data_IF_975452598136
#
_entry.id   IF_975452598136
#
_cell.length_a   1.000
_cell.length_b   1.000
_cell.length_c   1.000
_cell.angle_alpha   90.00
_cell.angle_beta   90.00
_cell.angle_gamma   90.00
#
_symmetry.space_group_name_H-M   'P 1'
#
loop_
_entity.id
_entity.type
_entity.pdbx_description
1 polymer ?
#
# COMPACT_ATOMS: atom_id res chain seq x y z
N UNK A 1 15.15 5.13 -6.23
CA UNK A 1 14.12 4.27 -6.47
C UNK A 1 13.03 4.94 -5.08
N UNK A 2 12.38 4.86 -5.65
CA UNK A 2 10.86 5.90 -3.84
C UNK A 2 9.99 4.94 -4.26
N UNK A 3 9.43 4.25 -3.13
CA UNK A 3 8.42 3.36 -2.84
C UNK A 3 7.70 3.91 -1.61
N UNK A 4 6.42 3.75 -2.08
CA UNK A 4 4.94 4.06 -1.29
C UNK A 4 4.40 2.68 -0.59
N UNK A 5 5.26 1.89 -0.14
CA UNK A 5 4.92 0.58 0.35
C UNK A 5 3.23 0.53 0.98
N UNK A 6 3.21 1.62 1.94
CA UNK A 6 2.24 1.78 2.83
C UNK A 6 0.88 1.65 2.19
N UNK A 7 0.66 1.78 0.73
CA UNK A 7 -0.75 1.60 0.43
C UNK A 7 -1.10 0.14 0.50
N UNK A 8 -0.13 -0.91 0.19
CA UNK A 8 0.07 -2.03 0.35
C UNK A 8 -0.66 -3.05 1.66
N UNK A 9 0.15 -2.47 2.78
CA UNK A 9 -0.03 -2.76 4.00
C UNK A 9 -1.28 -2.13 4.80
N UNK A 10 -1.73 -1.27 4.29
CA UNK A 10 -3.25 -0.29 4.73
C UNK A 10 -3.93 -1.65 3.64
N UNK A 11 -4.04 -1.76 2.23
CA UNK A 11 -4.51 -2.71 1.54
C UNK A 11 -5.11 -4.50 2.32
N UNK A 12 -3.74 -4.65 2.92
CA UNK A 12 -3.76 -6.32 3.87
C UNK A 12 -5.07 -5.87 5.02
N UNK A 13 -4.73 -5.13 5.59
CA UNK A 13 -5.71 -4.65 6.46
C UNK A 13 -7.08 -4.20 6.32
N UNK A 14 -7.21 -4.14 5.11
CA UNK A 14 -8.56 -3.33 4.48
C UNK A 14 -8.59 -2.31 4.66
N UNK A 15 -8.13 -1.26 5.18
CA UNK A 15 -8.04 0.15 6.10
C UNK A 15 -8.10 1.43 5.00
N UNK A 16 -9.14 1.64 4.78
CA UNK A 16 -9.88 2.87 4.05
C UNK A 16 -9.11 3.61 4.18
N UNK A 17 -8.55 4.15 5.45
CA UNK A 17 -7.96 5.41 6.12
C UNK A 17 -6.75 5.51 5.65
N UNK A 18 -6.00 4.15 5.94
CA UNK A 18 -4.60 4.13 5.97
C UNK A 18 -4.68 4.06 4.08
N UNK A 19 -5.25 3.26 3.53
CA UNK A 19 -5.20 3.30 1.66
C UNK A 19 -5.01 4.99 1.40
N UNK A 20 -6.39 5.47 1.67
CA UNK A 20 -6.49 6.54 1.31
C UNK A 20 -5.21 7.35 1.68
N UNK A 21 -5.03 7.87 2.53
CA UNK A 21 -4.19 8.61 3.42
C UNK A 21 -2.63 8.53 2.41
N UNK A 22 -1.99 6.82 2.32
CA UNK A 22 -0.51 6.50 2.06
C UNK A 22 -0.93 7.44 0.38
N UNK A 23 -2.30 6.57 -0.30
CA UNK A 23 -2.19 7.01 -1.67
C UNK A 23 -2.20 8.37 -2.12
N UNK A 24 -2.56 9.60 -1.22
CA UNK A 24 -2.58 10.81 -1.17
C UNK A 24 -1.09 10.99 -0.70
N UNK A 25 -0.36 10.99 0.37
CA UNK A 25 0.92 11.04 0.37
C UNK A 25 1.70 10.88 -1.10
N UNK A 26 1.88 9.41 -1.78
CA UNK A 26 1.93 9.50 -2.47
C UNK A 26 1.74 10.16 -4.02
N UNK A 27 0.91 10.98 -4.55
CA UNK A 27 0.18 12.11 -5.39
C UNK A 27 0.99 13.31 -4.89
N UNK A 28 1.43 13.47 -3.44
CA UNK A 28 1.59 14.79 -3.11
C UNK A 28 3.61 14.37 -3.91
N UNK A 29 3.81 13.25 -3.67
CA UNK A 29 5.03 12.90 -4.03
C UNK A 29 5.32 13.19 -5.32
N UNK A 30 4.60 12.32 -6.35
CA UNK A 30 4.47 12.59 -8.09
C UNK A 30 4.30 14.02 -8.27
N UNK A 31 3.77 15.03 -7.61
CA UNK A 31 3.60 16.42 -8.06
C UNK A 31 5.05 17.32 -7.29
N UNK A 32 5.88 16.97 -6.38
CA UNK A 32 7.00 17.22 -6.02
C UNK A 32 7.59 16.80 -7.21
N UNK A 33 8.38 15.76 -7.42
CA UNK A 33 8.85 15.14 -8.38
C UNK A 33 8.33 15.32 -10.12
N UNK A 34 7.53 15.64 -10.67
CA UNK A 34 6.95 16.50 -12.00
C UNK A 34 7.42 17.57 -11.96
N UNK A 35 7.22 18.82 -10.92
CA UNK A 35 7.64 19.93 -10.61
C UNK A 35 9.26 19.74 -10.29
N UNK A 36 9.91 19.24 -10.20
CA UNK A 36 11.36 19.05 -10.36
C UNK A 36 11.97 18.34 -11.39
N UNK A 37 11.22 17.53 -12.46
CA UNK A 37 11.79 17.82 -13.33
C UNK A 37 11.74 18.42 -15.14
N UNK A 38 10.65 19.25 -14.32
CA UNK A 38 10.28 20.58 -15.25
C UNK A 38 11.39 21.57 -14.86
N UNK A 39 12.25 21.53 -13.92
CA UNK A 39 13.75 21.90 -13.42
C UNK A 39 14.89 21.29 -13.91
N UNK A 40 14.88 20.17 -13.90
CA UNK A 40 15.99 19.59 -14.34
C UNK A 40 15.81 18.64 -15.77
N UNK A 41 15.46 19.04 -17.18
CA UNK A 41 14.83 18.61 -18.40
C UNK A 41 15.82 17.41 -19.00
N UNK A 42 17.10 16.55 -18.43
CA UNK A 42 17.56 15.55 -18.35
C UNK A 42 16.97 14.36 -17.71
N UNK A 43 15.91 14.74 -16.65
CA UNK A 43 15.32 13.89 -15.96
C UNK A 43 13.95 13.03 -16.55
N UNK A 44 13.66 12.07 -16.14
CA UNK A 44 12.27 11.28 -16.69
C UNK A 44 12.08 10.53 -15.32
N UNK A 45 10.61 10.49 -15.23
CA UNK A 45 9.50 9.40 -14.12
C UNK A 45 9.18 8.43 -14.65
N UNK A 46 9.36 6.95 -14.36
CA UNK A 46 8.16 5.83 -14.28
C UNK A 46 7.62 6.04 -12.73
N UNK A 47 6.62 5.42 -12.91
CA UNK A 47 5.94 5.31 -11.64
C UNK A 47 5.01 4.26 -11.93
N UNK A 48 4.69 3.12 -11.30
CA UNK A 48 3.75 2.13 -11.70
C UNK A 48 4.08 1.33 -10.45
N UNK A 49 2.67 0.34 -9.69
CA UNK A 49 2.74 -0.19 -8.57
C UNK A 49 3.11 -1.71 -9.28
N UNK A 50 3.61 -2.38 -7.91
CA UNK A 50 4.65 -4.00 -8.23
C UNK A 50 3.03 -5.12 -8.67
N UNK A 51 1.73 -4.29 -7.60
CA UNK A 51 0.30 -5.33 -7.76
C UNK A 51 -0.46 -4.48 -7.09
N UNK A 52 -1.30 -4.87 -7.30
CA UNK A 52 -2.86 -4.47 -6.39
C UNK A 52 -3.52 -5.02 -5.43
N UNK A 53 -3.89 -4.80 -4.32
CA UNK A 53 -3.92 -5.12 -2.82
C UNK A 53 -5.09 -5.19 -2.68
N UNK A 54 -6.15 -6.26 -2.18
CA UNK A 54 -7.03 -5.98 -1.50
C UNK A 54 -8.13 -6.40 -2.25
N UNK A 55 -8.07 -6.09 -3.54
CA UNK A 55 -9.66 -6.30 -4.49
C UNK A 55 -10.62 -4.93 -4.32
N UNK A 56 -10.01 -3.56 -3.97
CA UNK A 56 -10.69 -2.63 -3.67
C UNK A 56 -11.90 -2.30 -4.80
N UNK A 57 -13.12 -2.06 -4.34
CA UNK A 57 -13.73 -1.88 -4.70
C UNK A 57 -14.86 -0.26 -4.37
N UNK A 58 -15.61 0.73 -5.05
CA UNK A 58 -16.16 1.52 -4.79
C UNK A 58 -17.70 1.24 -5.51
N UNK A 59 -17.99 0.56 -5.56
CA UNK A 59 -19.51 0.40 -6.38
C UNK A 59 -20.95 -0.04 -5.37
N UNK A 60 -20.66 0.28 -3.88
CA UNK A 60 -21.71 -0.05 -3.04
C UNK A 60 -22.47 1.02 -3.31
N UNK A 61 -23.95 1.17 -3.64
CA UNK A 61 -24.99 2.10 -2.94
C UNK A 61 -24.35 2.74 -1.52
N UNK A 62 -24.75 3.83 -1.52
CA UNK A 62 -24.56 4.84 -0.20
C UNK A 62 -22.83 5.11 -0.57
N UNK A 63 -21.87 4.43 -1.17
CA UNK A 63 -20.75 5.33 -1.53
C UNK A 63 -20.33 6.95 -0.97
N UNK A 64 -19.79 6.99 0.08
CA UNK A 64 -19.27 8.30 0.86
C UNK A 64 -17.66 8.46 1.57
N UNK A 65 -16.92 8.47 0.59
CA UNK A 65 -15.75 8.83 1.37
C UNK A 65 -15.54 9.68 2.17
N UNK A 66 -16.30 10.77 2.21
CA UNK A 66 -16.19 12.20 3.14
C UNK A 66 -16.04 11.79 4.88
N UNK A 67 -16.96 10.14 5.08
CA UNK A 67 -16.74 10.28 6.46
C UNK A 67 -15.58 9.34 6.76
N UNK A 68 -14.20 9.46 6.11
CA UNK A 68 -13.19 9.23 6.49
C UNK A 68 -11.90 9.94 6.66
N UNK A 69 -12.76 11.31 6.62
CA UNK A 69 -12.14 12.71 7.19
C UNK A 69 -12.49 12.48 8.84
N UNK A 70 -12.59 11.96 9.34
CA UNK A 70 -13.45 11.89 10.53
C UNK A 70 -11.97 11.06 11.29
N UNK A 71 -11.36 10.36 10.44
CA UNK A 71 -10.68 9.20 11.30
C UNK A 71 -8.99 10.44 11.39
N UNK A 72 -8.35 9.99 12.56
CA UNK A 72 -7.25 10.76 12.96
C UNK A 72 -5.81 9.37 13.16
N UNK A 73 -6.29 8.66 13.11
CA UNK A 73 -5.34 7.05 13.04
C UNK A 73 -5.50 6.09 12.33
N UNK A 74 -4.82 4.91 11.65
CA UNK A 74 -4.78 3.91 11.02
C UNK A 74 -5.35 2.73 11.78
N UNK A 75 -6.17 1.61 11.60
CA UNK A 75 -6.38 0.29 11.96
C UNK A 75 -4.80 0.42 12.79
N UNK A 76 -3.34 -0.19 12.18
CA UNK A 76 -2.20 -0.83 12.70
C UNK A 76 -1.92 0.05 14.69
N UNK A 77 -1.99 1.90 13.77
CA UNK A 77 -1.92 2.24 15.18
C UNK A 77 -2.68 2.23 16.20
N UNK A 78 -4.00 2.16 16.39
CA UNK A 78 -5.36 1.49 17.14
C UNK A 78 -5.14 0.34 17.23
N UNK A 79 -4.47 -0.48 16.36
CA UNK A 79 -3.96 -2.28 17.56
C UNK A 79 -2.95 -2.31 18.03
N UNK A 80 -1.79 -0.99 17.84
CA UNK A 80 -0.95 -0.82 19.14
C UNK A 80 -1.78 -0.27 19.99
N UNK A 81 -2.59 0.32 20.57
CA UNK A 81 -3.24 1.19 21.58
C UNK A 81 -4.07 0.28 22.36
N UNK A 82 -4.84 -0.60 21.30
CA UNK A 82 -5.64 -1.68 22.25
C UNK A 82 -4.88 -2.86 22.81
N UNK A 83 -3.78 -3.41 22.00
CA UNK A 83 -2.74 -4.34 22.64
C UNK A 83 -2.25 -4.07 24.20
N UNK A 84 -1.98 -2.51 24.59
CA UNK A 84 -1.45 -2.09 25.55
C UNK A 84 -2.20 -1.83 26.46
N UNK A 85 -3.82 -1.67 26.14
CA UNK A 85 -4.72 -1.53 27.21
C UNK A 85 -4.76 -2.55 28.40
N UNK A 86 -4.69 -2.67 29.29
CA UNK A 86 -5.03 -3.65 30.67
C UNK A 86 -5.72 -3.11 31.32
N UNK A 87 -6.90 -2.53 31.12
CA UNK A 87 -8.00 -2.57 32.29
C UNK A 87 -9.01 -3.18 31.93
N UNK A 88 -9.87 -3.76 32.72
CA UNK A 88 -11.03 -4.72 32.63
C UNK A 88 -12.16 -4.22 31.70
N UNK A 89 -12.43 -3.48 31.24
CA UNK A 89 -13.40 -2.55 30.59
C UNK A 89 -12.97 -2.38 29.18
N UNK A 90 -12.74 -3.66 27.83
CA UNK A 90 -11.99 -3.30 27.04
C UNK A 90 -13.65 -3.08 26.12
N UNK A 91 -14.44 -2.78 26.56
CA UNK A 91 -16.15 -2.41 25.63
C UNK A 91 -15.76 -1.16 26.03
N UNK A 92 -15.52 -0.72 27.14
CA UNK A 92 -15.60 1.17 27.72
C UNK A 92 -14.58 1.19 26.35
N UNK A 93 -13.24 0.96 26.50
CA UNK A 93 -11.97 1.69 25.75
C UNK A 93 -12.25 1.77 24.56
N UNK A 94 -12.71 0.41 23.60
CA UNK A 94 -13.04 0.50 22.11
C UNK A 94 -14.02 2.24 22.18
N UNK A 95 -15.28 2.47 23.00
CA UNK A 95 -16.22 3.08 22.32
C UNK A 95 -15.21 4.56 22.67
N UNK A 96 -14.52 4.68 23.71
CA UNK A 96 -13.87 5.70 23.94
C UNK A 96 -12.51 6.24 23.40
N UNK A 97 -11.89 5.39 23.16
CA UNK A 97 -10.33 5.71 22.70
C UNK A 97 -10.10 5.30 21.72
N UNK A 98 -10.95 4.24 21.13
CA UNK A 98 -10.13 3.69 19.21
C UNK A 98 -11.30 3.95 18.29
N UNK A 99 -12.94 3.67 18.40
CA UNK A 99 -13.37 4.01 17.60
C UNK A 99 -13.50 5.55 17.25
N UNK A 100 -13.32 6.48 17.96
CA UNK A 100 -13.48 7.76 18.09
C UNK A 100 -12.63 8.19 16.58
N UNK A 101 -11.09 8.08 17.28
CA UNK A 101 -10.07 7.99 16.63
C UNK A 101 -9.63 7.31 15.38
N UNK A 102 -10.90 6.23 14.58
CA UNK A 102 -10.99 5.82 13.18
C UNK A 102 -11.77 6.21 13.06
N UNK A 103 -12.52 7.61 13.66
CA UNK A 103 -13.86 8.04 13.02
C UNK A 103 -15.12 7.35 12.37
N UNK A 104 -15.36 6.82 13.86
CA UNK A 104 -16.86 5.54 13.59
C UNK A 104 -16.97 6.57 15.21
N UNK A 105 -17.92 7.18 14.87
CA UNK A 105 -19.07 7.95 16.49
C UNK A 105 -19.86 7.01 16.94
N UNK A 106 -20.64 6.26 16.24
CA UNK A 106 -21.66 5.49 16.73
C UNK A 106 -21.62 3.77 16.37
N UNK A 107 -20.63 3.55 17.18
CA UNK A 107 -20.34 1.94 17.11
C UNK A 107 -21.85 1.42 17.78
N UNK A 108 -22.11 0.18 17.35
CA UNK A 108 -23.20 -0.54 17.84
C UNK A 108 -22.57 -1.76 18.51
N UNK A 109 -23.59 -2.02 19.66
CA UNK A 109 -23.00 -3.02 20.63
C UNK A 109 -22.52 -4.27 19.78
N UNK A 110 -23.23 -5.00 18.96
CA UNK A 110 -22.51 -5.90 17.84
C UNK A 110 -20.84 -5.88 17.44
N UNK A 111 -20.83 -4.47 16.65
CA UNK A 111 -19.34 -4.40 16.35
C UNK A 111 -18.70 -4.02 17.69
N UNK A 112 -19.01 -3.54 19.18
CA UNK A 112 -18.11 -3.47 19.77
C UNK A 112 -17.53 -5.05 20.16
N UNK A 113 -19.19 -6.02 20.60
CA UNK A 113 -18.65 -6.95 21.06
C UNK A 113 -18.40 -7.99 19.85
N UNK A 114 -18.20 -7.69 18.43
CA UNK A 114 -17.03 -8.48 18.21
C UNK A 114 -15.07 -8.20 18.19
N UNK A 115 -14.83 -6.49 17.92
CA UNK A 115 -13.96 -6.26 18.51
C UNK A 115 -13.34 -6.45 19.75
N UNK A 116 -14.01 -6.68 20.91
CA UNK A 116 -13.49 -7.04 22.40
C UNK A 116 -12.60 -8.56 22.50
N UNK A 117 -12.81 -9.51 21.56
CA UNK A 117 -12.38 -10.48 21.67
C UNK A 117 -10.81 -10.76 20.93
N UNK A 118 -10.98 -9.63 20.16
CA UNK A 118 -10.02 -9.40 18.83
C UNK A 118 -8.51 -8.78 19.65
N UNK A 119 -8.77 -8.47 20.66
CA UNK A 119 -7.36 -7.45 21.26
C UNK A 119 -5.93 -8.31 21.22
N UNK A 120 -4.85 -8.62 20.54
CA UNK A 120 -4.15 -9.14 20.09
C UNK A 120 -3.86 -9.85 18.99
N UNK A 121 -5.09 -10.28 18.29
CA UNK A 121 -5.55 -10.94 17.05
C UNK A 121 -5.24 -9.76 15.80
N UNK A 122 -3.97 -10.80 15.05
CA UNK A 122 -4.30 -9.61 13.69
C UNK A 122 -5.44 -9.75 13.02
N UNK A 123 -6.53 -10.25 13.05
CA UNK A 123 -8.22 -10.10 12.62
C UNK A 123 -8.54 -8.89 13.31
N UNK A 124 -7.93 -7.82 13.94
CA UNK A 124 -8.60 -6.74 14.52
C UNK A 124 -8.79 -5.73 14.11
N UNK A 125 -7.49 -5.34 12.91
CA UNK A 125 -7.30 -4.34 12.05
C UNK A 125 -8.57 -4.75 10.95
N UNK A 126 -8.21 -5.97 10.47
CA UNK A 126 -9.40 -5.89 9.39
C UNK A 126 -10.95 -5.95 9.43
N UNK A 127 -11.38 -6.70 10.99
CA UNK A 127 -12.47 -6.25 11.41
C UNK A 127 -12.94 -4.45 11.82
N UNK A 128 -11.79 -4.27 12.07
CA UNK A 128 -12.38 -2.73 12.01
C UNK A 128 -12.55 -1.67 11.24
N UNK A 129 -11.42 -1.94 9.95
CA UNK A 129 -11.63 -1.62 8.73
C UNK A 129 -12.76 -1.49 8.05
N UNK A 130 -13.18 -2.93 8.30
CA UNK A 130 -14.55 -3.40 7.62
C UNK A 130 -15.70 -2.81 8.65
N UNK A 131 -15.40 -2.00 9.31
CA UNK A 131 -17.03 -1.55 10.08
C UNK A 131 -16.62 0.12 9.29
N UNK A 132 -15.62 0.69 8.93
CA UNK A 132 -15.82 2.18 8.57
C UNK A 132 -15.71 1.80 6.91
N UNK A 133 -14.94 0.44 6.23
CA UNK A 133 -15.45 0.30 4.99
C UNK A 133 -16.68 0.11 4.76
N UNK A 134 -17.73 -0.38 5.92
CA UNK A 134 -19.46 -0.57 5.33
C UNK A 134 -20.12 0.51 5.45
N UNK A 135 -19.67 1.80 6.09
CA UNK A 135 -20.47 2.81 6.52
C UNK A 135 -19.99 3.81 5.35
N UNK A 136 -18.59 3.63 4.95
CA UNK A 136 -18.04 4.47 3.73
C UNK A 136 -18.95 3.85 1.81
N UNK A 137 -19.71 2.63 2.33
CA UNK A 137 -19.61 1.65 1.22
C UNK A 137 -18.57 1.17 -0.09
N UNK A 138 -17.56 1.11 0.78
CA UNK A 138 -16.32 0.56 0.25
C UNK A 138 -16.10 -1.17 0.98
N UNK A 139 -15.83 -1.92 -0.59
CA UNK A 139 -15.62 -3.59 -0.48
C UNK A 139 -14.42 -3.84 -0.57
N UNK A 140 -13.74 -4.83 -0.19
CA UNK A 140 -12.39 -5.62 -0.31
C UNK A 140 -13.14 -6.98 -0.59
N UNK A 141 -12.22 -7.55 -1.89
CA UNK A 141 -12.69 -8.68 -1.90
C UNK A 141 -11.62 -9.97 -1.63
N UNK A 142 -10.24 -9.13 -0.83
CA UNK A 142 -9.71 -9.83 -0.16
C UNK A 142 -8.55 -9.19 1.12
N UNK A 143 -8.06 -9.83 1.25
CA UNK A 143 -6.60 -9.29 2.57
C UNK A 143 -5.21 -9.45 1.82
N UNK A 144 -5.49 -9.57 0.82
CA UNK A 144 -4.26 -10.45 -0.31
C UNK A 144 -4.33 -9.94 -1.64
N UNK A 145 -3.01 -9.86 -2.66
CA UNK A 145 -3.01 -9.60 -3.88
C UNK A 145 -3.75 -9.50 -4.48
N UNK A 146 -3.79 -8.98 -5.38
CA UNK A 146 -4.91 -9.51 -6.80
C UNK A 146 -3.72 -9.04 -8.36
N UNK A 147 -4.96 -9.54 -9.26
CA UNK A 147 -3.90 -10.21 -10.30
C UNK A 147 -4.11 -9.02 -11.77
N UNK A 148 -4.71 -8.04 -10.96
CA UNK A 148 -5.18 -6.61 -12.43
C UNK A 148 -3.91 -6.13 -12.59
N UNK A 149 -3.92 -5.71 -13.92
CA UNK A 149 -2.64 -5.10 -14.54
C UNK A 149 -3.03 -3.96 -14.27
N UNK A 150 -1.81 -3.11 -13.28
CA UNK A 150 -1.27 -2.01 -12.90
C UNK A 150 -1.16 -0.86 -13.99
N UNK A 151 -1.47 0.36 -13.78
CA UNK A 151 -1.37 1.13 -14.46
C UNK A 151 0.04 1.99 -14.56
N UNK A 152 0.90 2.06 -15.25
CA UNK A 152 2.36 2.89 -15.75
C UNK A 152 2.26 4.33 -16.01
N UNK A 153 2.29 4.84 -15.18
CA UNK A 153 2.82 6.24 -15.48
C UNK A 153 3.94 7.06 -15.53
N UNK A 154 4.12 8.02 -16.91
CA UNK A 154 5.52 8.18 -17.21
C UNK A 154 5.30 10.07 -17.30
N UNK A 155 6.49 10.41 -17.21
CA UNK A 155 6.41 12.12 -16.84
C UNK A 155 8.29 12.61 -17.47
N UNK A 156 8.19 13.44 -19.05
CA UNK A 156 9.30 14.22 -18.69
C UNK A 156 9.20 15.63 -19.07
N UNK A 157 10.12 16.49 -19.29
CA UNK A 157 9.92 17.63 -19.62
C UNK A 157 9.89 17.80 -21.29
N UNK A 158 9.04 18.79 -21.72
CA UNK A 158 9.49 19.69 -22.69
C UNK A 158 8.80 18.19 -23.72
N UNK A 159 9.67 18.03 -25.20
CA UNK A 159 9.84 17.30 -26.37
C UNK A 159 9.82 15.83 -25.94
N UNK A 160 10.87 15.27 -24.90
CA UNK A 160 11.13 14.08 -24.30
C UNK A 160 9.88 14.04 -23.64
N UNK A 161 8.83 14.46 -23.43
CA UNK A 161 7.27 13.89 -22.64
C UNK A 161 6.74 12.95 -23.92
N UNK A 162 6.48 13.75 -25.52
CA UNK A 162 6.08 12.81 -26.63
C UNK A 162 7.41 11.57 -26.68
N UNK A 163 8.31 11.69 -26.78
CA UNK A 163 9.17 10.59 -26.67
C UNK A 163 9.31 9.22 -25.84
N UNK A 164 9.34 9.58 -24.25
CA UNK A 164 8.69 8.56 -23.54
C UNK A 164 7.06 8.07 -23.56
N UNK A 165 6.11 8.46 -24.26
CA UNK A 165 4.68 8.36 -24.49
C UNK A 165 4.76 7.15 -25.55
N UNK A 166 5.79 7.65 -26.70
CA UNK A 166 6.32 7.25 -28.11
C UNK A 166 6.41 5.70 -27.39
N UNK A 167 7.91 6.08 -26.59
CA UNK A 167 8.08 4.57 -26.54
C UNK A 167 7.06 3.42 -25.12
N UNK A 168 7.01 4.26 -24.15
CA UNK A 168 6.60 3.06 -23.24
C UNK A 168 4.99 3.78 -22.92
N UNK A 169 4.07 4.20 -24.01
CA UNK A 169 2.72 4.08 -24.16
C UNK A 169 2.08 2.80 -24.48
N UNK A 170 1.52 2.24 -23.92
CA UNK A 170 0.64 1.16 -24.02
C UNK A 170 0.68 -0.07 -22.80
N UNK A 171 0.66 -1.10 -23.23
CA UNK A 171 0.67 -2.24 -21.99
C UNK A 171 2.29 -2.92 -22.21
N UNK A 172 2.87 -3.46 -21.17
CA UNK A 172 4.03 -3.66 -20.44
C UNK A 172 3.81 -4.85 -19.48
N UNK A 173 5.02 -5.85 -19.77
CA UNK A 173 4.93 -6.87 -18.58
C UNK A 173 6.13 -6.16 -17.88
N UNK A 174 6.31 -6.10 -17.02
CA UNK A 174 7.06 -5.63 -15.89
C UNK A 174 8.57 -5.92 -15.82
N UNK A 175 8.68 -6.93 -16.78
CA UNK A 175 10.32 -7.60 -16.79
C UNK A 175 10.80 -6.28 -18.06
N UNK A 176 9.73 -6.05 -19.04
CA UNK A 176 10.49 -4.60 -19.82
C UNK A 176 10.79 -3.51 -19.37
N UNK A 177 10.32 -3.33 -18.11
CA UNK A 177 10.84 -1.80 -17.80
C UNK A 177 12.01 -1.82 -17.84
N UNK A 178 12.90 -2.47 -16.52
CA UNK A 178 14.31 -2.52 -16.57
C UNK A 178 15.01 -2.34 -17.81
N UNK A 179 14.64 -2.99 -18.89
CA UNK A 179 15.48 -2.85 -20.49
C UNK A 179 15.25 -1.75 -20.73
N UNK A 180 14.25 -1.15 -20.74
CA UNK A 180 13.84 0.82 -20.41
C UNK A 180 14.99 1.43 -19.95
N UNK A 181 15.05 1.42 -18.61
CA UNK A 181 15.64 1.94 -17.44
C UNK A 181 17.35 2.11 -18.23
N UNK A 182 17.78 0.94 -18.48
CA UNK A 182 19.01 0.06 -19.14
C UNK A 182 19.14 0.88 -20.31
N UNK A 183 18.47 1.17 -21.58
CA UNK A 183 18.55 2.10 -22.78
C UNK A 183 19.12 3.46 -22.01
N UNK A 184 18.10 4.27 -21.41
CA UNK A 184 18.11 5.18 -20.94
C UNK A 184 19.24 5.59 -20.35
N UNK A 185 19.16 5.02 -19.18
CA UNK A 185 20.79 5.16 -18.39
C UNK A 185 22.19 4.92 -19.11
N UNK A 186 21.95 4.09 -20.24
CA UNK A 186 23.29 3.16 -21.04
C UNK A 186 24.00 2.45 -20.08
N UNK A 187 23.07 1.66 -19.49
CA UNK A 187 24.19 0.55 -18.30
C UNK A 187 23.27 -0.88 -19.07
N UNK A 188 23.98 -1.22 -18.14
CA UNK A 188 23.76 -3.24 -18.95
C UNK A 188 24.49 -3.56 -17.23
N UNK A 189 22.55 -3.74 -16.43
CA UNK A 189 22.25 -4.80 -15.00
C UNK A 189 23.09 -6.26 -15.47
N UNK A 190 22.95 -6.87 -16.59
CA UNK A 190 23.49 -7.96 -16.61
C UNK A 190 25.69 -8.30 -16.60
N UNK A 191 26.02 -6.68 -17.10
CA UNK A 191 27.50 -6.84 -16.63
C UNK A 191 27.57 -6.14 -15.09
N UNK A 192 26.87 -5.65 -14.24
CA UNK A 192 27.04 -5.61 -12.72
C UNK A 192 26.34 -6.97 -12.65
N UNK A 193 25.22 -7.73 -12.61
CA UNK A 193 25.45 -8.89 -12.20
C UNK A 193 26.58 -10.09 -12.25
N UNK A 194 27.41 -9.86 -13.62
CA UNK A 194 28.48 -10.66 -13.69
C UNK A 194 29.51 -10.51 -12.92
N UNK A 195 29.86 -8.81 -12.24
CA UNK A 195 30.66 -8.16 -11.49
C UNK A 195 30.40 -8.92 -10.38
N UNK A 196 29.31 -8.70 -9.84
CA UNK A 196 29.15 -9.17 -8.15
C UNK A 196 29.12 -10.43 -8.09
N UNK A 197 29.00 -11.51 -9.01
CA UNK A 197 28.95 -12.97 -9.07
C UNK A 197 30.70 -12.88 -9.11
N UNK A 198 31.14 -12.63 -9.33
CA UNK A 198 33.25 -12.75 -9.01
C UNK A 198 33.51 -13.11 -8.28
N UNK A 199 33.05 -12.81 -7.42
CA UNK A 199 34.25 -13.57 -5.78
C UNK A 199 32.64 -14.01 -5.19
N UNK A 200 32.12 -14.95 -5.99
CA UNK A 200 31.11 -16.15 -5.48
C UNK A 200 29.52 -15.66 -5.20
N UNK A 201 28.76 -15.81 -4.65
CA UNK A 201 27.23 -15.90 -4.22
C UNK A 201 27.29 -15.91 -3.34
N UNK A 202 28.04 -16.15 -2.48
CA UNK A 202 27.28 -16.82 -0.59
C UNK A 202 27.22 -15.76 -0.06
N UNK A 203 27.10 -14.29 -0.42
CA UNK A 203 26.32 -13.40 0.10
C UNK A 203 25.01 -13.05 -0.86
N UNK A 204 24.53 -13.49 -1.19
CA UNK A 204 23.36 -14.05 -1.73
C UNK A 204 22.28 -14.54 -0.85
N UNK A 205 21.12 -14.39 0.18
CA UNK A 205 20.28 -15.16 0.49
C UNK A 205 19.84 -16.37 -0.32
N UNK A 206 19.88 -17.82 0.59
CA UNK A 206 19.31 -18.89 0.06
C UNK A 206 17.64 -19.00 0.24
N UNK A 207 16.83 -18.63 -0.73
CA UNK A 207 15.49 -18.92 -0.57
C UNK A 207 15.80 -20.79 0.26
N UNK A 208 15.23 -20.83 1.65
CA UNK A 208 14.88 -22.03 1.68
C UNK A 208 13.84 -22.64 1.26
N UNK A 209 14.11 -23.96 0.36
CA UNK A 209 12.35 -24.79 -0.70
C UNK A 209 11.93 -25.34 0.47
N UNK A 210 12.27 -25.85 1.74
CA UNK A 210 11.80 -26.42 2.89
C UNK A 210 11.04 -25.65 4.06
N UNK A 211 11.29 -24.81 3.41
CA UNK A 211 10.48 -23.22 4.95
C UNK A 211 9.00 -23.60 3.94
N UNK A 212 8.28 -24.18 4.83
CA UNK A 212 7.11 -24.32 5.24
C UNK A 212 6.19 -22.57 5.10
N UNK A 213 5.35 -22.90 3.98
CA UNK A 213 4.40 -21.76 3.65
C UNK A 213 4.10 -20.79 4.99
N UNK A 214 4.59 -19.88 5.51
CA UNK A 214 4.21 -18.88 6.65
C UNK A 214 3.41 -18.21 5.72
N UNK A 215 2.06 -19.44 6.56
CA UNK A 215 0.45 -18.65 6.34
C UNK A 215 0.33 -16.91 6.84
N UNK A 216 1.25 -16.39 7.49
CA UNK A 216 1.05 -14.89 7.36
C UNK A 216 2.10 -14.39 6.30
N UNK A 217 1.35 -13.86 5.31
CA UNK A 217 2.15 -12.75 4.76
C UNK A 217 2.34 -11.30 5.71
N UNK A 218 3.38 -11.32 6.42
CA UNK A 218 3.56 -10.10 7.24
C UNK A 218 4.60 -9.26 6.10
N UNK A 219 4.32 -8.21 5.38
CA UNK A 219 5.55 -7.31 5.39
C UNK A 219 6.18 -6.34 6.54
N UNK A 220 6.81 -7.36 6.86
CA UNK A 220 7.37 -6.52 8.13
C UNK A 220 8.77 -5.59 7.61
N UNK A 221 8.85 -4.28 7.68
CA UNK A 221 9.95 -3.72 7.02
C UNK A 221 10.29 -3.47 8.47
N UNK A 222 11.77 -3.35 8.36
CA UNK A 222 12.33 -2.74 9.87
C UNK A 222 12.98 -1.58 9.80
#
# INVERSE_FOLDING_TARGET
>A
MVEASRIDHAAHANDPVGHLHDTLQYNEVVDYVRRWINRHPDTQMLSAADHECGGLTLVQEGYNPLILKAANSTVEALASVFSKYTGNDAAGFLRTDIYPRYGITNPTAAEIAQLVPLKNSGSFTNALGKQLSARAGINWATAQHSAVDVSLFGYAAGDDNKLLRGEMGGNWDNTQLPGYIEKVLGVRVRDATAALRKNGTSWVGKRDLEMEKRSEHSHSHN
#
